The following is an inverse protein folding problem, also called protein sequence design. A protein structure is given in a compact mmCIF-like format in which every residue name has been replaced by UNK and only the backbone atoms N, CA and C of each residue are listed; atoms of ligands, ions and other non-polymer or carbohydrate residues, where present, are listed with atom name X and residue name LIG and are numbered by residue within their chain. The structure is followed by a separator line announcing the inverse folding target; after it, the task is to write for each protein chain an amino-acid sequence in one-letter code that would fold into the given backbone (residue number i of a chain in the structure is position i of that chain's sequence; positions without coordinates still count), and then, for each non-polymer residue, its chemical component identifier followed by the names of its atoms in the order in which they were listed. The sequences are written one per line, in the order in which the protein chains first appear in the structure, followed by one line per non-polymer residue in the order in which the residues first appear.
data_IF_843163553373
#
_entry.id   IF_843163553373
#
_cell.length_a   1.000
_cell.length_b   1.000
_cell.length_c   1.000
_cell.angle_alpha   90.00
_cell.angle_beta   90.00
_cell.angle_gamma   90.00
#
_symmetry.space_group_name_H-M   'P 1'
#
loop_
_entity.id
_entity.type
_entity.pdbx_description
1 polymer ?
#
# COMPACT_ATOMS: atom_id res chain seq x y z
N UNK A 1 -56.48 1.38 17.59
CA UNK A 1 -56.11 2.93 17.49
C UNK A 1 -54.46 2.51 17.48
N UNK A 2 -53.54 2.47 16.08
CA UNK A 2 -52.73 2.13 15.66
C UNK A 2 -51.41 2.64 16.30
N UNK A 3 -50.26 1.86 16.69
CA UNK A 3 -49.18 2.67 17.43
C UNK A 3 -48.69 3.13 15.79
N UNK A 4 -47.72 4.06 15.81
CA UNK A 4 -46.54 4.38 14.83
C UNK A 4 -45.47 3.55 14.94
N UNK A 5 -45.28 3.03 13.47
CA UNK A 5 -44.02 1.79 13.32
C UNK A 5 -42.62 2.53 13.68
N UNK A 6 -41.48 2.14 14.55
CA UNK A 6 -39.71 2.73 14.26
C UNK A 6 -40.00 2.38 12.91
N UNK A 7 -39.13 3.48 12.33
CA UNK A 7 -38.20 3.86 10.60
C UNK A 7 -37.39 2.76 10.84
N UNK A 8 -37.79 1.58 10.37
CA UNK A 8 -36.77 0.54 9.61
C UNK A 8 -36.04 1.36 8.81
N UNK A 9 -35.11 1.90 9.09
CA UNK A 9 -34.11 2.55 8.13
C UNK A 9 -32.68 1.17 7.66
N UNK A 10 -33.14 1.22 6.82
CA UNK A 10 -32.39 0.42 5.70
C UNK A 10 -31.20 1.21 5.32
N UNK A 11 -29.84 0.17 6.64
CA UNK A 11 -28.52 0.80 5.78
C UNK A 11 -27.44 0.00 4.62
N UNK A 12 -28.51 0.63 3.28
CA UNK A 12 -28.16 -0.04 2.34
C UNK A 12 -27.82 0.97 1.26
N UNK A 13 -26.57 1.05 1.68
CA UNK A 13 -25.12 1.51 0.31
C UNK A 13 -23.94 1.80 0.81
N UNK A 14 -23.41 0.50 1.59
CA UNK A 14 -22.21 0.85 1.58
C UNK A 14 -21.28 0.02 0.80
N UNK A 15 -20.84 1.29 -0.21
CA UNK A 15 -19.81 1.39 -1.03
C UNK A 15 -18.65 0.49 -0.95
N UNK A 16 -18.50 -0.41 -1.65
CA UNK A 16 -17.29 -0.81 -1.43
C UNK A 16 -15.87 -0.50 -1.40
N UNK A 17 -15.71 0.74 -0.63
CA UNK A 17 -14.54 1.16 -0.09
C UNK A 17 -14.14 0.74 1.04
N UNK A 18 -13.37 -0.43 0.58
CA UNK A 18 -12.20 -1.25 1.55
C UNK A 18 -11.02 -0.21 1.61
N UNK A 19 -11.05 0.93 2.31
CA UNK A 19 -10.20 1.69 3.01
C UNK A 19 -9.63 1.37 4.83
N UNK A 20 -9.97 -0.09 4.25
CA UNK A 20 -9.15 -0.86 5.70
C UNK A 20 -7.50 -1.20 5.51
N UNK A 21 -6.84 -0.24 4.57
CA UNK A 21 -5.79 -0.30 4.22
C UNK A 21 -4.70 0.70 5.05
N UNK A 22 -5.29 0.30 6.71
CA UNK A 22 -4.56 1.50 7.87
C UNK A 22 -3.91 0.65 9.00
N UNK A 23 -4.44 -0.63 8.52
CA UNK A 23 -3.51 -1.68 9.83
C UNK A 23 -3.00 -2.90 9.22
N UNK A 24 -1.43 -2.35 9.16
CA UNK A 24 -0.64 -3.89 8.90
C UNK A 24 -0.84 -4.87 9.60
N UNK A 25 -1.13 -6.43 9.01
CA UNK A 25 -1.67 -7.22 9.32
C UNK A 25 -0.28 -8.10 10.35
N UNK A 26 -0.79 -8.21 11.18
CA UNK A 26 0.53 -9.10 12.52
C UNK A 26 0.80 -10.10 11.58
N UNK A 27 1.51 -10.43 10.66
CA UNK A 27 2.07 -11.53 10.38
C UNK A 27 2.39 -11.87 8.43
N UNK A 28 3.44 -11.27 8.66
CA UNK A 28 4.37 -12.41 6.93
C UNK A 28 4.13 -11.89 5.46
N UNK A 29 2.77 -11.64 5.34
CA UNK A 29 1.62 -11.47 4.24
C UNK A 29 1.70 -10.69 3.85
N UNK A 30 2.95 -9.71 2.50
CA UNK A 30 2.40 -8.70 2.03
C UNK A 30 0.87 -9.01 1.12
N UNK A 31 0.30 -7.50 1.78
CA UNK A 31 -0.72 -6.96 0.27
C UNK A 31 -0.36 -7.39 -0.88
N UNK A 32 -1.45 -7.25 -1.81
CA UNK A 32 -1.18 -7.22 -3.20
C UNK A 32 -0.54 -5.81 -3.47
N UNK A 33 -0.89 -4.96 -3.48
CA UNK A 33 0.02 -3.74 -3.49
C UNK A 33 1.15 -3.30 -3.19
N UNK A 34 1.40 -3.82 -1.32
CA UNK A 34 3.05 -4.32 -0.99
C UNK A 34 4.01 -4.87 -2.36
N UNK A 35 3.45 -5.94 -2.36
CA UNK A 35 3.63 -7.05 -3.27
C UNK A 35 4.10 -6.76 -4.57
N UNK A 36 3.17 -5.62 -5.17
CA UNK A 36 3.81 -4.90 -6.73
C UNK A 36 4.52 -3.74 -6.51
N UNK A 37 4.81 -3.33 -4.89
CA UNK A 37 5.55 -2.54 -5.23
C UNK A 37 6.92 -3.42 -4.75
N UNK A 38 7.48 -4.51 -4.17
CA UNK A 38 8.40 -5.17 -3.75
C UNK A 38 8.52 -5.76 -5.42
N UNK A 39 7.57 -6.46 -6.39
CA UNK A 39 7.95 -6.68 -7.49
C UNK A 39 8.70 -5.25 -8.28
N UNK A 40 8.18 -4.27 -8.02
CA UNK A 40 9.07 -3.26 -8.92
C UNK A 40 10.19 -2.24 -8.48
N UNK A 41 10.58 -3.03 -6.95
CA UNK A 41 11.94 -2.71 -6.63
C UNK A 41 12.86 -3.87 -6.86
N UNK A 42 11.82 -5.06 -6.86
CA UNK A 42 12.88 -6.14 -7.06
C UNK A 42 13.44 -6.49 -9.08
N UNK A 43 12.56 -6.18 -9.36
CA UNK A 43 12.36 -5.54 -11.05
C UNK A 43 13.89 -4.95 -11.72
N UNK A 44 13.92 -3.75 -10.69
CA UNK A 44 14.93 -2.88 -10.81
C UNK A 44 16.09 -2.83 -9.86
N UNK A 45 16.43 -3.82 -9.35
CA UNK A 45 17.30 -4.36 -8.11
C UNK A 45 18.94 -3.17 -8.23
N UNK A 46 18.91 -2.35 -7.40
CA UNK A 46 20.04 -1.68 -7.36
C UNK A 46 19.88 -0.38 -8.63
N UNK A 47 18.69 0.07 -8.71
CA UNK A 47 18.20 1.26 -9.05
C UNK A 47 17.57 2.17 -8.40
N UNK A 48 17.47 3.22 -8.27
CA UNK A 48 16.76 4.26 -7.96
C UNK A 48 14.99 4.26 -8.18
N UNK A 49 14.04 3.35 -7.47
CA UNK A 49 12.18 3.84 -8.09
C UNK A 49 11.86 5.02 -7.65
N UNK A 50 11.02 5.58 -8.62
CA UNK A 50 10.65 6.57 -8.45
C UNK A 50 9.15 7.02 -7.75
N UNK A 51 8.84 8.01 -7.10
CA UNK A 51 7.19 7.46 -6.50
C UNK A 51 6.55 7.25 -7.85
N UNK A 52 6.51 7.65 -9.22
CA UNK A 52 5.65 7.80 -10.29
C UNK A 52 5.71 6.30 -10.89
N UNK A 53 6.92 5.90 -10.94
CA UNK A 53 7.28 4.47 -10.94
C UNK A 53 5.79 3.46 -10.06
N UNK A 54 6.62 3.78 -8.81
CA UNK A 54 5.66 2.70 -8.17
C UNK A 54 4.04 3.47 -8.23
N UNK A 55 3.47 4.31 -8.30
CA UNK A 55 2.04 4.56 -8.59
C UNK A 55 1.76 3.59 -9.65
N UNK A 56 2.75 3.56 -10.69
CA UNK A 56 2.00 2.28 -11.94
C UNK A 56 2.25 1.49 -12.08
N UNK A 57 3.38 0.82 -10.75
CA UNK A 57 3.34 -0.56 -10.51
C UNK A 57 2.58 -0.88 -9.93
N UNK A 58 1.99 -0.53 -8.61
CA UNK A 58 0.40 -0.42 -7.98
C UNK A 58 -0.80 -0.44 -8.81
N UNK A 59 -0.56 0.40 -10.03
CA UNK A 59 -1.91 0.41 -11.12
C UNK A 59 -2.80 1.80 -10.60
N UNK A 60 -2.08 2.69 -9.55
CA UNK A 60 -3.04 3.47 -9.04
C UNK A 60 -1.88 5.12 -9.35
N UNK A 61 -2.92 5.66 -10.19
CA UNK A 61 -1.73 6.54 -11.08
C UNK A 61 -1.38 7.99 -9.96
N UNK A 62 -3.02 7.87 -8.90
CA UNK A 62 -3.15 8.70 -7.99
C UNK A 62 -2.48 8.67 -6.15
N UNK A 63 -1.78 7.65 -6.28
CA UNK A 63 -1.14 7.32 -4.32
C UNK A 63 -0.71 8.30 -4.19
N UNK A 64 -1.51 8.60 -3.22
CA UNK A 64 -1.14 9.46 -2.20
C UNK A 64 0.44 9.24 -1.83
N UNK A 65 1.30 10.73 -1.15
CA UNK A 65 2.72 10.44 -1.08
C UNK A 65 2.86 9.61 0.08
N UNK A 66 1.69 9.75 1.46
CA UNK A 66 1.76 8.99 2.51
C UNK A 66 1.76 7.68 2.22
N UNK A 67 0.70 7.18 1.32
CA UNK A 67 0.27 5.64 1.09
C UNK A 67 1.58 5.13 0.21
N UNK A 68 2.37 6.09 -0.77
CA UNK A 68 3.71 5.12 -1.43
C UNK A 68 4.28 4.99 0.25
N UNK A 69 4.63 6.17 1.10
CA UNK A 69 5.71 6.04 2.23
C UNK A 69 5.21 4.55 3.29
N UNK A 70 3.84 4.55 3.49
CA UNK A 70 4.07 3.14 3.87
C UNK A 70 3.57 2.16 3.44
N UNK A 71 4.12 2.12 1.94
CA UNK A 71 3.45 1.04 1.44
C UNK A 71 4.65 0.55 1.72
N UNK A 72 6.10 1.62 1.21
CA UNK A 72 7.87 1.40 1.55
C UNK A 72 7.85 0.73 2.60
N UNK A 73 7.39 1.86 3.99
CA UNK A 73 7.75 1.67 4.92
C UNK A 73 7.32 -0.31 5.54
N UNK A 74 5.80 -0.50 5.38
CA UNK A 74 5.83 -2.10 5.37
C UNK A 74 6.55 -2.95 4.77
N UNK A 75 6.98 -2.64 3.11
CA UNK A 75 7.79 -3.68 2.49
C UNK A 75 9.47 -3.88 2.99
N UNK A 76 10.07 -3.01 3.67
CA UNK A 76 10.68 -2.67 4.93
C UNK A 76 10.60 -3.65 5.75
N UNK A 77 9.75 -3.24 6.56
CA UNK A 77 10.09 -4.49 7.32
C UNK A 77 9.26 -6.03 7.18
N UNK A 78 9.11 -6.30 5.77
CA UNK A 78 9.16 -7.52 5.59
C UNK A 78 10.46 -8.00 5.23
N UNK A 79 11.24 -6.87 4.08
CA UNK A 79 12.10 -7.34 4.00
C UNK A 79 13.48 -7.13 4.93
N UNK A 80 13.30 -6.60 5.63
CA UNK A 80 14.42 -5.76 6.41
C UNK A 80 14.89 -4.29 6.02
N UNK A 81 15.32 -4.09 6.76
CA UNK A 81 15.28 -2.06 6.91
C UNK A 81 16.58 -2.12 5.97
N UNK A 82 17.38 -2.73 6.15
CA UNK A 82 19.10 -2.57 5.04
C UNK A 82 18.47 -3.14 3.86
N UNK A 83 17.76 -3.68 3.18
CA UNK A 83 17.33 -4.32 1.65
C UNK A 83 17.20 -3.07 1.04
N UNK A 84 16.41 -1.71 1.92
CA UNK A 84 15.48 -0.84 0.77
C UNK A 84 16.78 0.55 1.38
N UNK A 85 17.11 1.21 0.50
CA UNK A 85 17.80 2.47 0.65
C UNK A 85 16.65 3.41 0.51
N UNK A 86 16.66 4.50 0.78
CA UNK A 86 15.68 5.76 0.87
C UNK A 86 16.80 6.35 -0.25
N UNK A 87 16.56 6.88 -1.33
CA UNK A 87 17.36 8.32 -1.58
C UNK A 87 16.51 9.06 -1.31
N UNK A 88 17.08 10.85 -0.63
CA UNK A 88 15.98 11.34 -0.85
C UNK A 88 15.83 12.55 -2.05
N UNK A 89 14.95 12.73 -2.12
CA UNK A 89 14.76 13.48 -3.74
C UNK A 89 14.54 12.40 -4.88
N UNK A 90 14.52 11.35 -5.08
CA UNK A 90 14.70 10.04 -5.97
C UNK A 90 14.45 9.30 -6.01
N UNK A 91 13.95 8.60 -4.55
CA UNK A 91 13.06 7.37 -4.69
C UNK A 91 13.38 6.34 -3.85
N UNK A 92 13.35 5.03 -4.31
CA UNK A 92 13.67 3.61 -3.08
C UNK A 92 14.25 2.90 -3.98
N UNK A 93 15.62 2.61 -3.25
CA UNK A 93 16.75 1.09 -4.59
C UNK A 93 16.14 0.28 -3.37
N UNK A 94 16.25 -0.66 -4.17
CA UNK A 94 16.44 -1.87 -3.41
C UNK A 94 17.70 -2.81 -3.75
N UNK A 95 18.38 -2.96 -2.39
CA UNK A 95 19.86 -3.52 -2.38
C UNK A 95 19.40 -5.26 -2.50
N UNK A 96 20.16 -5.22 -3.63
CA UNK A 96 19.80 -6.96 -3.88
C UNK A 96 20.74 -7.39 -3.13
N UNK A 97 19.90 -8.74 -2.87
CA UNK A 97 20.53 -9.91 -1.96
C UNK A 97 21.33 -10.69 -2.25
N UNK A 98 22.99 -10.27 -2.90
CA UNK A 98 23.69 -11.14 -3.31
C UNK A 98 23.96 -12.41 -2.31
#
# INVERSE_FOLDING_TARGET
MSRPAPVETLPESEPPGATSADRPPPGGTLSTQERAVLDALSQRSGRVVSRSELARAVGVADLSERRCDSLVVAVRRALGADRVVTVRRRGWMLLDAN
#
